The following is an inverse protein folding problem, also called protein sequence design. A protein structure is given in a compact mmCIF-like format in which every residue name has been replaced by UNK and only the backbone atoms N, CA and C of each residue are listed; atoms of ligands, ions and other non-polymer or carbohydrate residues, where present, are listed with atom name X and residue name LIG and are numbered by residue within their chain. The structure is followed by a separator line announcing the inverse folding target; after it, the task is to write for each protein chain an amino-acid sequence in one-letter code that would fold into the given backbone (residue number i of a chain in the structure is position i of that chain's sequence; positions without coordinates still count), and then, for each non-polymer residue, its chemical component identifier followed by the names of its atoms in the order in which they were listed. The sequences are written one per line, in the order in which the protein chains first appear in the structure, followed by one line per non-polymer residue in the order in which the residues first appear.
data_IF_505530697671
#
_entry.id   IF_505530697671
#
_cell.length_a   1.000
_cell.length_b   1.000
_cell.length_c   1.000
_cell.angle_alpha   90.00
_cell.angle_beta   90.00
_cell.angle_gamma   90.00
#
_symmetry.space_group_name_H-M   'P 1'
#
loop_
_entity.id
_entity.type
_entity.pdbx_description
1 polymer ?
#
# COMPACT_ATOMS: atom_id res chain seq x y z
N UNK A 1 9.61 5.32 11.89
CA UNK A 1 10.29 3.95 11.94
C UNK A 1 9.80 2.51 12.07
N UNK A 2 9.87 1.91 11.20
CA UNK A 2 9.30 0.64 11.10
C UNK A 2 9.76 -0.70 10.99
N UNK A 3 10.09 -1.18 11.76
CA UNK A 3 10.32 -3.03 11.76
C UNK A 3 9.46 -3.88 10.77
N UNK A 4 10.03 -4.60 10.07
CA UNK A 4 9.21 -5.98 9.44
C UNK A 4 9.53 -7.16 8.91
N UNK A 5 9.30 -7.73 9.99
CA UNK A 5 9.58 -9.28 9.48
C UNK A 5 9.55 -10.06 7.83
N UNK A 6 10.52 -10.57 7.21
CA UNK A 6 10.35 -10.94 6.17
C UNK A 6 10.19 -12.31 5.69
N UNK A 7 9.88 -12.62 4.74
CA UNK A 7 9.40 -14.13 4.40
C UNK A 7 10.95 -14.63 3.62
N UNK A 8 11.06 -15.96 3.70
CA UNK A 8 12.23 -16.51 2.95
C UNK A 8 12.02 -16.01 1.37
N UNK A 9 11.12 -15.86 1.06
CA UNK A 9 11.45 -15.07 -0.58
C UNK A 9 11.44 -13.78 -0.53
N UNK A 10 10.56 -13.21 0.30
CA UNK A 10 11.17 -11.45 0.23
C UNK A 10 12.55 -11.15 0.47
N UNK A 11 12.94 -11.77 1.51
CA UNK A 11 14.47 -11.58 1.99
C UNK A 11 15.25 -11.99 0.93
N UNK A 12 14.95 -13.07 -0.17
CA UNK A 12 15.33 -13.64 -1.00
C UNK A 12 15.70 -12.13 -2.39
N UNK A 13 14.32 -12.08 -2.69
CA UNK A 13 13.87 -10.61 -3.38
C UNK A 13 14.63 -9.76 -2.61
N UNK A 14 14.47 -9.02 -1.90
CA UNK A 14 15.27 -8.07 -1.79
C UNK A 14 16.84 -7.93 -1.43
N UNK A 15 17.56 -9.16 -1.06
CA UNK A 15 18.99 -9.11 -1.65
C UNK A 15 19.25 -9.43 -3.28
N UNK A 16 18.40 -9.64 -4.37
CA UNK A 16 18.41 -9.80 -5.32
C UNK A 16 18.08 -8.78 -6.05
N UNK A 17 17.65 -7.51 -5.36
CA UNK A 17 17.35 -6.12 -5.97
C UNK A 17 18.20 -4.83 -5.29
N UNK A 18 19.06 -5.75 -4.13
CA UNK A 18 19.88 -4.60 -3.59
C UNK A 18 20.56 -3.64 -4.17
N UNK A 19 21.34 -4.01 -5.26
CA UNK A 19 22.24 -2.98 -6.21
C UNK A 19 21.66 -2.47 -6.95
N UNK A 20 20.61 -2.82 -7.52
CA UNK A 20 19.71 -2.10 -8.65
C UNK A 20 18.61 -1.56 -7.74
N UNK A 21 18.32 -1.44 -6.66
CA UNK A 21 17.79 -0.21 -5.60
C UNK A 21 18.39 0.55 -5.33
N UNK A 22 19.53 0.37 -4.86
CA UNK A 22 20.33 1.22 -3.76
C UNK A 22 20.72 2.69 -4.98
N UNK A 23 21.77 1.49 -6.37
CA UNK A 23 21.68 2.79 -7.45
C UNK A 23 20.34 3.55 -7.82
N UNK A 24 19.27 2.92 -7.88
CA UNK A 24 18.08 4.11 -8.03
C UNK A 24 17.66 5.08 -6.79
N UNK A 25 18.17 4.67 -5.44
CA UNK A 25 17.15 5.50 -4.95
C UNK A 25 18.76 6.82 -4.20
N UNK A 26 20.00 6.29 -4.64
CA UNK A 26 21.14 7.65 -4.59
C UNK A 26 21.22 8.53 -5.95
N UNK A 27 20.70 7.83 -7.13
CA UNK A 27 20.38 8.52 -8.35
C UNK A 27 19.08 9.20 -8.12
N UNK A 28 18.61 9.22 -7.54
CA UNK A 28 16.80 9.61 -7.78
C UNK A 28 16.53 10.23 -6.73
N UNK A 29 16.68 11.20 -5.88
CA UNK A 29 16.15 11.76 -5.20
C UNK A 29 14.42 11.93 -4.53
N UNK A 30 13.80 12.04 -6.07
CA UNK A 30 12.34 12.28 -6.41
C UNK A 30 11.83 10.64 -6.22
N UNK A 31 12.22 9.24 -5.81
CA UNK A 31 11.77 8.39 -5.61
C UNK A 31 10.59 8.04 -4.73
N UNK A 32 9.23 7.64 -4.36
CA UNK A 32 8.53 7.17 -3.64
C UNK A 32 8.65 5.73 -3.52
N UNK A 33 9.63 5.16 -3.88
CA UNK A 33 9.51 4.12 -2.65
C UNK A 33 10.30 3.83 -1.39
N UNK A 34 9.91 3.18 -0.50
CA UNK A 34 10.56 2.93 0.89
C UNK A 34 11.61 2.51 0.87
N UNK A 35 12.63 3.48 1.67
CA UNK A 35 13.77 3.64 1.99
C UNK A 35 14.04 2.59 3.54
N UNK A 36 14.58 1.92 2.90
CA UNK A 36 15.09 0.70 3.12
C UNK A 36 16.47 1.03 4.68
N UNK A 37 16.80 0.93 5.59
CA UNK A 37 17.72 1.42 6.49
C UNK A 37 18.61 0.41 6.43
N UNK A 38 18.10 -0.80 7.30
CA UNK A 38 18.96 -1.52 8.04
C UNK A 38 18.06 -3.13 7.93
N UNK A 39 19.12 -4.03 6.98
CA UNK A 39 18.60 -5.67 7.08
C UNK A 39 19.21 -6.37 8.41
N UNK A 40 18.87 -7.19 8.78
CA UNK A 40 19.09 -8.03 10.15
C UNK A 40 18.21 -9.54 10.34
N UNK A 41 19.25 -10.65 10.57
CA UNK A 41 18.58 -11.55 11.24
C UNK A 41 18.71 -11.11 12.42
N UNK A 42 17.59 -11.91 13.55
CA UNK A 42 17.27 -11.71 14.72
C UNK A 42 17.75 -12.98 15.31
N UNK A 43 18.59 -13.18 16.64
CA UNK A 43 19.44 -14.55 16.95
C UNK A 43 18.50 -15.56 17.86
N UNK A 44 17.13 -14.78 18.12
CA UNK A 44 16.27 -15.03 19.31
C UNK A 44 15.33 -15.96 18.54
N UNK A 45 15.07 -16.14 17.22
CA UNK A 45 13.93 -16.51 16.47
C UNK A 45 14.63 -17.08 15.04
N UNK A 46 15.12 -16.74 14.88
CA UNK A 46 16.58 -16.97 13.40
C UNK A 46 15.66 -15.94 12.02
N UNK A 47 14.70 -14.98 12.18
CA UNK A 47 14.14 -14.90 11.07
C UNK A 47 14.79 -12.90 10.74
N UNK A 48 14.76 -13.11 9.41
CA UNK A 48 14.82 -11.83 8.89
C UNK A 48 13.90 -10.55 8.66
N UNK A 49 14.66 -9.41 9.10
CA UNK A 49 13.87 -8.17 9.19
C UNK A 49 14.35 -7.13 8.68
N UNK A 50 13.74 -6.20 8.35
CA UNK A 50 14.04 -4.88 7.59
C UNK A 50 13.43 -3.65 8.64
N UNK A 51 14.13 -2.69 8.66
CA UNK A 51 14.15 -1.66 8.89
C UNK A 51 13.80 -0.75 7.85
N UNK A 52 12.64 0.10 7.82
CA UNK A 52 12.09 0.82 6.66
C UNK A 52 11.24 2.44 7.56
N UNK A 53 11.33 3.36 6.27
CA UNK A 53 11.09 4.78 6.77
C UNK A 53 9.60 3.92 6.87
N UNK A 54 9.01 5.38 7.76
CA UNK A 54 6.92 5.18 8.08
C UNK A 54 6.84 6.25 7.01
N UNK A 55 5.99 5.82 6.02
CA UNK A 55 5.12 6.39 4.85
C UNK A 55 4.08 7.40 5.68
N UNK A 56 3.23 7.08 6.37
CA UNK A 56 2.55 7.35 7.62
C UNK A 56 2.76 7.50 8.69
N UNK A 57 3.54 8.18 9.79
CA UNK A 57 3.58 8.57 11.00
C UNK A 57 2.37 8.23 12.07
N UNK A 58 2.49 7.48 12.92
CA UNK A 58 1.51 7.00 14.29
C UNK A 58 0.31 8.53 14.28
N UNK A 59 1.68 9.13 14.61
CA UNK A 59 0.95 10.29 15.25
C UNK A 59 0.24 11.60 13.91
N UNK A 60 -0.01 10.82 12.37
CA UNK A 60 -0.90 11.61 11.92
C UNK A 60 -1.89 11.07 11.97
N UNK A 61 -3.18 12.12 11.75
CA UNK A 61 -4.77 12.31 11.96
C UNK A 61 -5.07 11.50 10.80
N UNK A 62 -5.02 11.03 10.02
CA UNK A 62 -5.49 9.97 8.55
C UNK A 62 -7.17 10.13 8.54
N UNK A 63 -7.13 10.93 7.99
CA UNK A 63 -8.97 11.31 7.45
C UNK A 63 -9.24 9.50 6.62
N UNK A 64 -8.68 9.34 5.36
CA UNK A 64 -8.36 8.33 4.35
C UNK A 64 -7.02 7.77 3.99
N UNK A 65 -7.03 6.58 4.13
CA UNK A 65 -5.54 5.30 3.86
C UNK A 65 -5.89 4.79 2.62
N UNK A 66 -5.33 4.90 1.20
CA UNK A 66 -5.88 3.88 0.20
C UNK A 66 -4.32 3.29 -0.36
N UNK A 67 -4.60 1.70 -0.44
CA UNK A 67 -3.44 0.96 -0.82
C UNK A 67 -4.06 0.66 -2.43
N UNK A 68 -3.35 1.11 -3.15
CA UNK A 68 -3.52 1.74 -4.67
C UNK A 68 -2.88 0.93 -5.28
N UNK A 69 -3.13 -0.29 -6.29
CA UNK A 69 -2.43 -1.49 -7.07
C UNK A 69 -2.79 -0.78 -8.45
N UNK A 70 -3.92 -0.19 -8.95
CA UNK A 70 -4.02 0.27 -9.81
C UNK A 70 -5.13 -0.94 -10.88
N UNK A 71 -5.73 -1.55 -10.03
CA UNK A 71 -6.87 -2.84 -10.37
C UNK A 71 -7.99 -3.72 -8.69
N UNK A 72 -8.32 -4.58 -9.51
CA UNK A 72 -10.08 -4.21 -8.62
C UNK A 72 -9.47 -4.81 -6.98
N UNK A 73 -7.92 -5.03 -7.02
CA UNK A 73 -7.19 -4.57 -5.62
C UNK A 73 -7.12 -3.42 -4.86
N UNK A 74 -7.68 -2.21 -5.17
CA UNK A 74 -7.54 -1.12 -4.97
C UNK A 74 -8.86 -1.33 -3.25
N UNK A 75 -8.29 -0.96 -2.28
CA UNK A 75 -8.54 -0.28 -1.35
C UNK A 75 -8.70 0.54 -0.34
N UNK A 76 -9.21 0.91 0.34
CA UNK A 76 -9.16 1.48 1.77
C UNK A 76 -8.73 1.06 3.01
N UNK A 77 -7.53 1.25 3.61
CA UNK A 77 -6.98 0.68 5.02
C UNK A 77 -7.65 1.51 6.25
N UNK A 78 -8.09 3.07 5.63
CA UNK A 78 -8.68 3.92 6.67
C UNK A 78 -9.77 4.58 6.20
N UNK A 79 -10.91 4.51 6.54
CA UNK A 79 -11.70 5.50 5.18
C UNK A 79 -13.05 6.34 7.16
N UNK A 80 -12.86 7.19 6.91
CA UNK A 80 -13.39 8.52 7.39
C UNK A 80 -12.49 8.59 9.12
N UNK A 81 -11.28 8.47 8.80
CA UNK A 81 -10.44 8.35 10.20
C UNK A 81 -10.88 6.61 11.38
N UNK A 82 -11.71 5.95 10.45
CA UNK A 82 -11.90 4.53 11.12
C UNK A 82 -11.27 3.45 10.20
N UNK A 83 -10.41 2.38 10.75
CA UNK A 83 -9.94 1.64 10.27
C UNK A 83 -10.98 0.37 9.48
N UNK A 84 -10.90 -0.09 8.23
CA UNK A 84 -11.40 -0.64 7.42
C UNK A 84 -10.94 -2.65 7.96
N UNK A 85 -11.92 -2.87 8.08
CA UNK A 85 -11.70 -4.69 8.14
C UNK A 85 -11.52 -5.42 7.23
N UNK A 86 -9.95 -5.79 6.65
CA UNK A 86 -10.43 -6.39 5.52
C UNK A 86 -10.72 -7.74 5.64
N UNK A 87 -12.57 -8.09 5.29
CA UNK A 87 -13.15 -9.14 4.89
C UNK A 87 -12.72 -9.49 3.68
N UNK A 88 -12.39 -10.31 3.37
CA UNK A 88 -11.91 -11.09 2.31
C UNK A 88 -12.89 -12.27 2.24
N UNK A 89 -13.30 -12.50 1.14
CA UNK A 89 -14.22 -13.61 0.98
C UNK A 89 -13.43 -15.31 0.55
N UNK A 90 -13.79 -16.40 1.14
CA UNK A 90 -12.62 -17.44 1.49
C UNK A 90 -13.70 -18.34 1.09
N UNK A 91 -12.96 -19.27 0.25
CA UNK A 91 -14.20 -20.23 -1.08
C UNK A 91 -14.95 -20.89 -0.06
N UNK A 92 -14.31 -21.27 1.34
CA UNK A 92 -15.40 -21.75 1.69
C UNK A 92 -16.50 -21.58 2.58
N UNK A 93 -16.71 -19.69 2.55
CA UNK A 93 -17.64 -19.02 3.07
C UNK A 93 -18.90 -18.65 1.61
N UNK A 94 -19.20 -20.02 1.46
CA UNK A 94 -20.07 -19.91 0.05
C UNK A 94 -21.41 -19.62 0.04
N UNK A 95 -22.00 -19.22 1.31
CA UNK A 95 -23.14 -18.06 1.89
C UNK A 95 -22.85 -17.00 1.76
N UNK A 96 -21.74 -16.47 1.24
CA UNK A 96 -21.15 -15.22 1.43
C UNK A 96 -21.78 -14.53 -0.39
N UNK A 97 -21.30 -15.32 -0.91
CA UNK A 97 -21.14 -15.43 -2.34
C UNK A 97 -23.08 -15.53 -3.03
N UNK A 98 -23.54 -15.61 -2.12
CA UNK A 98 -25.35 -15.82 -2.57
C UNK A 98 -25.66 -14.88 -1.80
N UNK A 99 -25.25 -14.58 -0.90
CA UNK A 99 -25.70 -12.87 -0.38
C UNK A 99 -25.51 -11.91 -1.16
N UNK A 100 -24.14 -11.47 -1.78
CA UNK A 100 -23.86 -10.74 -2.03
C UNK A 100 -24.36 -10.39 -3.63
N UNK A 101 -24.90 -11.50 -4.28
CA UNK A 101 -25.70 -11.80 -5.84
C UNK A 101 -26.69 -11.34 -5.74
N UNK A 102 -27.88 -11.88 -4.43
CA UNK A 102 -29.19 -11.84 -4.55
C UNK A 102 -29.61 -10.47 -3.53
N UNK A 103 -29.16 -10.49 -2.59
CA UNK A 103 -29.35 -9.88 -0.89
C UNK A 103 -27.88 -8.88 -0.16
N UNK A 104 -27.77 -8.34 -1.29
CA UNK A 104 -26.53 -7.32 -0.40
C UNK A 104 -26.89 -6.75 0.83
N UNK A 105 -27.85 -6.43 0.89
CA UNK A 105 -28.42 -5.98 2.47
C UNK A 105 -28.39 -6.71 3.55
N UNK A 106 -28.19 -8.30 3.49
CA UNK A 106 -27.84 -9.05 4.41
C UNK A 106 -26.59 -9.62 5.05
N UNK A 107 -25.74 -8.55 4.05
CA UNK A 107 -24.23 -9.22 4.22
C UNK A 107 -23.79 -8.29 5.47
N UNK A 108 -22.66 -8.59 6.05
CA UNK A 108 -22.36 -8.55 7.20
C UNK A 108 -21.83 -6.79 7.23
N UNK A 109 -22.16 -6.26 8.04
CA UNK A 109 -21.86 -3.97 7.78
C UNK A 109 -20.66 -4.10 7.11
N UNK A 110 -19.39 -4.59 7.95
CA UNK A 110 -17.78 -4.53 7.74
C UNK A 110 -17.85 -4.77 6.32
N UNK A 111 -18.30 -6.39 5.71
CA UNK A 111 -18.30 -6.28 4.38
C UNK A 111 -18.63 -5.78 3.45
N UNK A 112 -19.84 -4.85 3.98
CA UNK A 112 -20.55 -4.12 2.99
C UNK A 112 -19.22 -2.68 2.58
N UNK A 113 -18.67 -2.38 4.15
CA UNK A 113 -17.78 -1.40 3.89
C UNK A 113 -16.81 -1.80 3.24
N UNK A 114 -16.15 -2.62 3.42
CA UNK A 114 -14.81 -3.58 2.73
C UNK A 114 -15.05 -2.88 1.46
N UNK A 115 -16.39 -3.70 0.86
CA UNK A 115 -16.45 -3.66 -0.66
C UNK A 115 -16.75 -2.04 -1.12
N UNK A 116 -17.64 -1.15 -0.38
CA UNK A 116 -18.13 -0.21 -1.19
C UNK A 116 -16.39 0.78 -1.19
N UNK A 117 -15.40 0.38 -0.31
CA UNK A 117 -14.17 0.94 0.00
C UNK A 117 -13.35 0.41 -1.41
N UNK A 118 -13.52 -1.14 -2.15
CA UNK A 118 -12.90 -1.03 -3.07
C UNK A 118 -13.51 -0.37 -4.40
N UNK A 119 -15.02 -0.50 -4.20
CA UNK A 119 -15.41 0.50 -5.53
C UNK A 119 -15.36 1.70 -5.46
N UNK A 120 -14.71 2.30 -4.64
CA UNK A 120 -14.72 3.91 -4.21
C UNK A 120 -13.19 3.82 -4.37
N UNK A 121 -12.58 3.64 -4.30
CA UNK A 121 -11.01 3.22 -4.01
C UNK A 121 -10.13 3.34 -5.39
N UNK A 122 -11.25 2.59 -6.30
CA UNK A 122 -10.73 2.05 -7.43
C UNK A 122 -10.89 3.84 -8.58
N UNK A 123 -12.26 4.35 -7.88
CA UNK A 123 -12.50 5.24 -8.57
C UNK A 123 -12.48 6.72 -8.21
N UNK A 124 -11.88 6.83 -6.97
CA UNK A 124 -11.49 8.00 -6.12
C UNK A 124 -10.24 8.93 -7.30
N UNK A 125 -10.46 10.15 -7.27
CA UNK A 125 -9.85 11.43 -8.18
C UNK A 125 -9.00 12.32 -7.15
N UNK A 126 -7.57 12.31 -7.04
CA UNK A 126 -6.88 13.04 -6.43
C UNK A 126 -6.82 14.42 -7.14
N UNK A 127 -7.43 15.80 -6.73
CA UNK A 127 -7.22 16.79 -7.28
C UNK A 127 -6.00 17.48 -6.88
N UNK A 128 -4.89 17.57 -7.48
CA UNK A 128 -3.67 17.70 -7.20
C UNK A 128 -3.28 19.17 -7.60
N UNK A 129 -2.86 20.59 -6.95
CA UNK A 129 -2.82 21.58 -7.29
C UNK A 129 -1.49 22.08 -6.90
N UNK A 130 -0.50 22.36 -7.02
CA UNK A 130 -0.53 22.99 -8.38
C UNK A 130 -0.20 21.28 -9.46
N UNK A 131 -0.79 21.69 -10.82
CA UNK A 131 -0.47 20.56 -11.78
C UNK A 131 1.30 20.31 -12.13
N UNK A 132 1.89 21.35 -11.52
CA UNK A 132 3.55 20.58 -11.90
C UNK A 132 4.08 19.53 -10.44
N UNK A 133 2.88 19.24 -9.56
CA UNK A 133 3.51 18.53 -8.60
C UNK A 133 2.54 17.36 -9.53
N UNK A 134 1.73 17.33 -9.75
CA UNK A 134 1.11 15.70 -10.27
C UNK A 134 1.82 15.65 -11.69
N UNK A 135 2.79 16.55 -12.33
CA UNK A 135 3.53 16.00 -13.36
C UNK A 135 4.88 15.57 -12.46
N UNK A 136 5.54 15.79 -11.41
CA UNK A 136 6.33 15.55 -10.73
C UNK A 136 6.29 14.56 -10.35
N UNK A 137 5.25 13.89 -9.42
CA UNK A 137 4.83 12.28 -8.58
C UNK A 137 4.25 11.49 -10.21
N UNK A 138 3.97 12.05 -11.38
CA UNK A 138 4.02 11.00 -12.10
C UNK A 138 5.16 10.52 -12.70
N UNK A 139 6.29 11.41 -12.67
CA UNK A 139 7.58 11.46 -13.04
C UNK A 139 8.62 10.40 -12.47
N UNK A 140 8.17 10.33 -10.81
CA UNK A 140 8.82 9.80 -9.78
C UNK A 140 7.88 8.27 -10.02
N UNK A 141 6.52 7.72 -9.90
CA UNK A 141 6.00 6.51 -10.00
C UNK A 141 6.92 5.82 -11.20
N UNK A 142 6.91 7.01 -12.21
CA UNK A 142 7.42 5.99 -13.53
C UNK A 142 8.62 5.52 -13.64
N UNK A 143 9.65 5.87 -13.00
CA UNK A 143 11.23 5.93 -12.53
C UNK A 143 11.15 4.47 -12.05
N UNK A 144 10.59 4.59 -10.55
CA UNK A 144 10.11 3.46 -10.36
C UNK A 144 9.47 2.32 -9.95
N UNK A 145 8.43 2.51 -10.90
CA UNK A 145 8.07 1.24 -11.90
C UNK A 145 8.58 0.59 -13.05
N UNK A 146 9.54 1.28 -13.93
CA UNK A 146 11.08 1.09 -14.32
C UNK A 146 11.78 0.23 -13.64
N UNK A 147 12.37 0.60 -12.59
CA UNK A 147 13.15 -0.01 -11.72
C UNK A 147 12.64 -1.47 -11.06
N UNK A 148 11.59 -1.66 -11.02
CA UNK A 148 10.83 -2.57 -10.00
C UNK A 148 10.61 -3.52 -11.04
N UNK A 149 10.20 -3.51 -12.39
CA UNK A 149 10.30 -4.34 -13.26
C UNK A 149 11.09 -4.58 -13.77
N UNK A 150 12.31 -3.91 -14.03
CA UNK A 150 13.66 -3.88 -14.61
C UNK A 150 14.42 -5.77 -13.56
N UNK A 151 13.80 -5.23 -12.10
CA UNK A 151 14.02 -6.40 -10.65
C UNK A 151 13.06 -7.16 -11.13
N UNK A 152 11.80 -7.34 -11.80
CA UNK A 152 11.08 -8.55 -12.14
C UNK A 152 10.44 -8.63 -10.53
N UNK A 153 10.19 -7.16 -10.36
CA UNK A 153 9.31 -7.33 -8.58
C UNK A 153 8.16 -6.77 -9.14
N UNK A 154 6.69 -7.36 -8.53
CA UNK A 154 5.65 -6.80 -9.02
C UNK A 154 4.75 -7.03 -7.59
N UNK A 155 2.86 -6.73 -7.64
CA UNK A 155 2.43 -6.68 -7.19
C UNK A 155 2.35 -5.93 -5.72
N UNK A 156 3.12 -4.79 -5.80
CA UNK A 156 3.48 -3.40 -4.99
C UNK A 156 2.29 -2.53 -5.01
N UNK A 157 2.15 -2.04 -3.82
CA UNK A 157 1.05 -0.72 -3.79
C UNK A 157 1.31 0.09 -3.95
N UNK A 158 1.21 1.60 -4.22
CA UNK A 158 1.09 2.67 -3.50
C UNK A 158 0.34 3.39 -2.41
N UNK A 159 0.56 3.87 -1.84
CA UNK A 159 -0.03 4.07 -0.43
C UNK A 159 -0.31 5.56 -0.26
N UNK A 160 -1.41 6.07 -0.51
CA UNK A 160 -2.11 6.89 -0.42
C UNK A 160 -2.90 8.09 1.14
N UNK A 161 -2.12 8.98 1.61
CA UNK A 161 -2.85 9.28 3.00
C UNK A 161 -3.40 10.41 2.71
N UNK A 162 -4.79 10.47 2.77
CA UNK A 162 -5.05 12.05 2.72
C UNK A 162 -5.84 12.60 4.32
N UNK A 163 -4.87 13.44 4.89
CA UNK A 163 -5.13 14.13 5.79
C UNK A 163 -6.33 15.26 5.80
N UNK A 164 -6.85 16.07 6.87
CA UNK A 164 -7.75 16.99 6.54
C UNK A 164 -6.99 17.90 6.74
N UNK A 165 -6.74 18.77 5.84
CA UNK A 165 -5.43 20.40 6.32
C UNK A 165 -6.52 20.77 8.11
N UNK A 166 -5.49 21.52 8.81
CA UNK A 166 -6.18 22.21 9.87
C UNK A 166 -6.91 23.64 8.72
N UNK A 167 -8.23 23.03 9.70
CA UNK A 167 -9.31 24.80 9.23
C UNK A 167 -8.24 25.85 9.51
N UNK A 168 -7.73 26.52 8.71
CA UNK A 168 -7.29 27.90 9.28
C UNK A 168 -7.98 28.83 9.45
#
# INVERSE_FOLDING_TARGET
MLVKQLSGDDHASLLRCCESYTRHILEDTSSLLTRFYYHFKRPADGQNYVVMNSMVPPSTPVHDLYDLKGSADDKFMVMGGKKVAQTHKRWFKLHWFAMEACCTGALPGDRRRYMAGKTRALHERFDMLPAADRQRIRESVRGDVAMLRSAGLMDYSLLVAVVKGAAG
#
